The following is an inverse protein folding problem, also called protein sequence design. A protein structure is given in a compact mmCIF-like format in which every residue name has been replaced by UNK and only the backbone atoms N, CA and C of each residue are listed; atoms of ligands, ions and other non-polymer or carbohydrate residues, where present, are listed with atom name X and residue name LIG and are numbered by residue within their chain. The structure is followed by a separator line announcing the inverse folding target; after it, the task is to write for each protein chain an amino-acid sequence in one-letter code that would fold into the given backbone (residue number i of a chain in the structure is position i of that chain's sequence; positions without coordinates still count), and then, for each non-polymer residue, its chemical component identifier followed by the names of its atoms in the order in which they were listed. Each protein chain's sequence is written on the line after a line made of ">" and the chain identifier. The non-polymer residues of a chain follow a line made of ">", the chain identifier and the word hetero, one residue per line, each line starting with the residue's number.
data_IF_557153948696
#
_entry.id   IF_557153948696
#
_cell.length_a   1.000
_cell.length_b   1.000
_cell.length_c   1.000
_cell.angle_alpha   90.00
_cell.angle_beta   90.00
_cell.angle_gamma   90.00
#
_symmetry.space_group_name_H-M   'P 1'
#
loop_
_entity.id
_entity.type
_entity.pdbx_description
1 polymer ?
#
# COMPACT_ATOMS: atom_id res chain seq x y z
N UNK A 1 -42.87 -6.99 -16.90
CA UNK A 1 -42.46 -6.92 -16.15
C UNK A 1 -41.06 -7.47 -15.49
N UNK A 2 -39.75 -7.38 -16.09
CA UNK A 2 -39.10 -8.14 -15.79
C UNK A 2 -38.20 -7.74 -13.96
N UNK A 3 -37.80 -9.28 -13.37
CA UNK A 3 -37.79 -8.64 -12.06
C UNK A 3 -36.28 -8.40 -12.05
N UNK A 4 -36.20 -7.77 -10.93
CA UNK A 4 -34.48 -7.49 -9.83
C UNK A 4 -33.70 -6.30 -10.37
N UNK A 5 -34.36 -5.20 -9.83
CA UNK A 5 -32.83 -3.63 -9.67
C UNK A 5 -31.83 -4.36 -8.65
N UNK A 6 -30.62 -4.76 -9.14
CA UNK A 6 -29.82 -4.96 -7.75
C UNK A 6 -28.43 -4.73 -9.54
N UNK A 7 -27.69 -4.12 -9.38
CA UNK A 7 -26.68 -3.15 -9.00
C UNK A 7 -25.27 -3.09 -9.20
N UNK A 8 -25.24 -2.14 -10.05
CA UNK A 8 -23.85 -2.47 -10.98
C UNK A 8 -22.86 -2.89 -10.79
N UNK A 9 -22.07 -4.03 -11.43
CA UNK A 9 -20.47 -4.38 -11.39
C UNK A 9 -19.78 -3.15 -11.19
N UNK A 10 -19.32 -3.43 -10.00
CA UNK A 10 -17.86 -2.38 -9.48
C UNK A 10 -16.72 -2.75 -10.63
N UNK A 11 -16.52 -1.34 -11.16
CA UNK A 11 -15.38 -1.38 -12.19
C UNK A 11 -14.35 -1.21 -11.69
N UNK A 12 -14.19 -1.01 -10.39
CA UNK A 12 -12.82 -0.26 -9.76
C UNK A 12 -12.61 -1.43 -8.89
N UNK A 13 -11.62 -2.12 -9.39
CA UNK A 13 -10.97 -2.89 -8.10
C UNK A 13 -9.35 -3.03 -8.74
N UNK A 14 -8.57 -1.93 -9.50
CA UNK A 14 -7.24 -1.87 -9.39
C UNK A 14 -6.65 -1.52 -8.24
N UNK A 15 -5.48 -2.47 -7.56
CA UNK A 15 -4.83 -2.23 -6.84
C UNK A 15 -3.19 -2.50 -7.82
N UNK A 16 -2.14 -1.85 -7.07
CA UNK A 16 -0.89 -2.05 -7.27
C UNK A 16 0.03 -2.77 -6.39
N UNK A 17 1.12 -3.07 -6.70
CA UNK A 17 1.46 -3.88 -5.67
C UNK A 17 2.52 -3.05 -4.50
N UNK A 18 2.02 -2.89 -3.15
CA UNK A 18 2.59 -1.62 -2.28
C UNK A 18 4.45 -1.93 -2.54
N UNK A 19 5.10 -0.76 -2.25
CA UNK A 19 6.29 -0.69 -2.36
C UNK A 19 6.96 -0.70 -1.26
N UNK A 20 6.49 -0.99 -0.06
CA UNK A 20 7.14 -0.75 1.45
C UNK A 20 7.50 0.39 1.77
N UNK A 21 7.02 1.23 1.52
CA UNK A 21 7.30 3.36 1.46
C UNK A 21 8.17 3.02 3.27
N UNK A 22 8.52 3.96 3.52
CA UNK A 22 8.33 4.58 5.20
C UNK A 22 9.49 4.38 5.78
N UNK A 23 9.37 4.61 6.86
CA UNK A 23 10.70 4.54 8.02
C UNK A 23 11.26 3.14 7.89
N UNK A 24 13.00 2.71 8.11
CA UNK A 24 13.49 1.65 8.08
C UNK A 24 14.39 1.77 9.51
N UNK A 25 14.77 2.79 9.95
CA UNK A 25 15.25 3.07 10.90
C UNK A 25 14.61 4.02 11.93
N UNK A 26 14.48 3.65 13.29
CA UNK A 26 13.61 4.97 14.27
C UNK A 26 15.24 5.83 15.12
N UNK A 27 14.75 6.81 15.55
CA UNK A 27 15.76 7.07 16.63
C UNK A 27 16.11 6.70 17.90
N UNK A 28 17.87 6.35 17.99
CA UNK A 28 18.12 5.23 18.91
C UNK A 28 18.37 3.77 18.21
N UNK A 29 18.05 3.49 17.22
CA UNK A 29 18.16 2.76 16.40
C UNK A 29 19.78 2.22 16.42
N UNK A 30 20.66 1.31 16.40
CA UNK A 30 22.07 1.35 15.91
C UNK A 30 22.10 1.14 14.15
N UNK A 31 23.08 1.94 13.36
CA UNK A 31 22.60 1.86 12.51
C UNK A 31 24.71 1.36 11.76
N UNK A 32 24.60 0.71 10.94
CA UNK A 32 26.35 0.51 10.17
C UNK A 32 25.56 1.32 8.64
N UNK A 33 26.93 1.81 8.46
CA UNK A 33 27.24 2.75 7.18
C UNK A 33 26.20 1.33 5.76
N UNK A 34 25.70 2.25 5.12
CA UNK A 34 25.24 1.77 3.92
C UNK A 34 23.82 1.36 4.56
N UNK A 35 23.20 1.31 5.74
CA UNK A 35 21.65 1.37 6.04
C UNK A 35 20.81 2.13 5.53
N UNK A 36 19.64 2.01 5.11
CA UNK A 36 18.54 2.64 4.80
C UNK A 36 17.46 3.23 5.78
N UNK A 37 17.55 4.58 6.39
CA UNK A 37 16.99 5.09 7.48
C UNK A 37 15.61 5.33 6.50
N UNK A 38 14.94 5.88 5.35
CA UNK A 38 13.78 6.11 5.23
C UNK A 38 13.52 5.34 3.50
N UNK A 39 12.76 5.02 2.87
CA UNK A 39 12.52 4.27 1.57
C UNK A 39 11.02 5.47 1.35
N UNK A 40 11.04 6.76 0.43
CA UNK A 40 10.43 7.34 0.12
C UNK A 40 10.25 7.00 -1.10
#
# INVERSE_FOLDING_TARGET
>A
MAHKKAGGSTRNGRDSQSKRLGVKKYGGEIVKAGNIIIRQ
#
